data_IF_749892446547
#
_entry.id   IF_749892446547
#
_cell.length_a   1.000
_cell.length_b   1.000
_cell.length_c   1.000
_cell.angle_alpha   90.00
_cell.angle_beta   90.00
_cell.angle_gamma   90.00
#
_symmetry.space_group_name_H-M   'P 1'
#
loop_
_entity.id
_entity.type
_entity.pdbx_description
1 polymer ?
#
# COMPACT_ATOMS: atom_id res chain seq x y z
N UNK A 1 2.64 12.77 9.66
CA UNK A 1 1.82 14.23 9.47
C UNK A 1 0.84 13.23 7.99
N UNK A 2 -0.14 14.03 8.00
CA UNK A 2 -0.78 14.20 7.41
C UNK A 2 -0.30 15.33 6.02
N UNK A 3 -0.92 14.60 4.97
CA UNK A 3 -0.55 14.98 3.58
C UNK A 3 -1.47 16.05 2.46
N UNK A 4 -2.83 15.80 3.24
CA UNK A 4 -3.87 16.26 2.76
C UNK A 4 -4.12 15.49 1.23
N UNK A 5 -3.45 14.45 1.09
CA UNK A 5 -4.06 13.56 0.01
C UNK A 5 -4.63 12.31 0.25
N UNK A 6 -5.60 11.69 -0.27
CA UNK A 6 -7.07 10.68 -0.52
C UNK A 6 -7.01 9.87 -1.28
N UNK A 7 -7.16 8.56 -0.71
CA UNK A 7 -7.71 7.72 -1.98
C UNK A 7 -8.36 6.50 -1.61
N UNK A 8 -9.22 6.81 -2.38
CA UNK A 8 -10.32 5.15 -2.56
C UNK A 8 -9.50 4.50 -3.59
N UNK A 9 -8.88 2.97 -2.79
CA UNK A 9 -8.91 1.87 -3.46
C UNK A 9 -9.99 0.82 -3.76
N UNK A 10 -9.92 0.03 -4.68
CA UNK A 10 -10.61 -0.85 -5.33
C UNK A 10 -10.03 -1.80 -5.96
N UNK A 11 -10.72 -2.98 -6.26
CA UNK A 11 -10.47 -4.07 -7.45
C UNK A 11 -11.16 -4.30 -8.61
N UNK A 12 -10.47 -4.63 -9.44
CA UNK A 12 -11.36 -4.88 -10.82
C UNK A 12 -11.09 -6.38 -10.95
N UNK A 13 -11.83 -7.29 -11.28
CA UNK A 13 -11.56 -8.99 -11.74
C UNK A 13 -10.79 -8.73 -13.04
N UNK A 14 -10.20 -9.32 -13.37
CA UNK A 14 -8.89 -9.10 -14.48
C UNK A 14 -9.74 -9.48 -16.01
N UNK A 15 -11.18 -10.09 -15.87
CA UNK A 15 -11.85 -10.63 -16.96
C UNK A 15 -13.33 -9.34 -17.24
N UNK A 16 -13.16 -8.72 -16.54
CA UNK A 16 -14.06 -7.56 -16.16
C UNK A 16 -12.73 -5.93 -16.66
N UNK A 17 -11.75 -6.26 -16.04
CA UNK A 17 -10.83 -5.17 -16.79
C UNK A 17 -10.63 -5.20 -17.80
N UNK A 18 -10.32 -6.32 -18.58
CA UNK A 18 -10.05 -6.05 -19.69
C UNK A 18 -11.65 -5.37 -20.87
N UNK A 19 -12.48 -5.22 -19.87
CA UNK A 19 -13.82 -4.71 -20.73
C UNK A 19 -13.73 -3.68 -20.96
N UNK A 20 -13.15 -2.77 -20.19
CA UNK A 20 -13.09 -1.38 -19.67
C UNK A 20 -12.16 -0.46 -19.58
N UNK A 21 -11.12 -1.28 -19.47
CA UNK A 21 -9.56 -1.07 -19.91
C UNK A 21 -9.13 -1.07 -21.29
N UNK A 22 -8.02 0.05 -21.92
CA UNK A 22 -6.74 -0.20 -22.89
C UNK A 22 -6.18 -1.36 -22.41
N UNK A 23 -6.04 -2.59 -23.28
CA UNK A 23 -4.99 -2.98 -23.61
C UNK A 23 -3.48 -2.92 -22.91
N UNK A 24 -3.44 -1.73 -23.11
CA UNK A 24 -2.30 -1.44 -22.54
C UNK A 24 -1.88 -1.13 -21.14
N UNK A 25 -3.30 -0.54 -20.47
CA UNK A 25 -3.37 -0.97 -19.23
C UNK A 25 -3.09 -1.84 -18.23
N UNK A 26 -3.34 -3.03 -19.13
CA UNK A 26 -3.54 -4.20 -18.42
C UNK A 26 -2.01 -4.91 -18.51
N UNK A 27 -1.15 -4.33 -19.91
CA UNK A 27 0.71 -5.05 -20.28
C UNK A 27 1.06 -4.16 -19.25
N UNK A 28 1.16 -3.34 -18.77
CA UNK A 28 1.92 -2.42 -18.16
C UNK A 28 2.25 -2.23 -16.70
N UNK A 29 2.79 -2.10 -15.81
CA UNK A 29 2.82 -1.86 -14.69
C UNK A 29 1.99 -0.84 -13.69
N UNK A 30 1.92 0.20 -14.00
CA UNK A 30 0.59 0.88 -13.77
C UNK A 30 0.61 2.08 -14.25
N UNK A 31 -0.53 2.56 -14.68
CA UNK A 31 -1.15 3.51 -15.57
C UNK A 31 -2.02 4.34 -14.40
N UNK A 32 -1.39 5.43 -14.61
CA UNK A 32 -2.11 6.85 -14.14
C UNK A 32 -2.71 7.65 -15.17
N UNK A 33 -3.75 8.43 -15.08
CA UNK A 33 -4.46 9.94 -15.48
C UNK A 33 -4.60 10.67 -14.26
N UNK A 34 -4.83 11.86 -14.46
CA UNK A 34 -5.18 13.16 -14.00
C UNK A 34 -6.35 14.29 -14.97
N UNK A 35 -6.80 15.04 -14.06
CA UNK A 35 -7.45 15.84 -14.55
C UNK A 35 -6.65 17.21 -14.28
N UNK A 36 -7.48 18.86 -14.58
CA UNK A 36 -6.71 20.05 -14.23
C UNK A 36 -7.17 19.78 -12.50
N UNK A 37 -8.04 19.34 -11.98
CA UNK A 37 -8.05 19.41 -10.21
C UNK A 37 -7.19 18.74 -9.47
N UNK A 38 -6.40 17.77 -10.32
CA UNK A 38 -4.94 16.98 -9.90
C UNK A 38 -5.97 15.61 -9.56
N UNK A 39 -7.12 15.32 -9.55
CA UNK A 39 -7.77 14.22 -9.10
C UNK A 39 -6.83 13.01 -10.39
N UNK A 40 -6.97 11.82 -9.25
CA UNK A 40 -6.08 10.43 -10.60
C UNK A 40 -6.90 9.36 -10.81
N UNK A 41 -6.94 8.72 -11.48
CA UNK A 41 -7.02 7.40 -11.72
C UNK A 41 -5.88 6.73 -12.02
N UNK A 42 -5.80 5.95 -10.82
CA UNK A 42 -4.54 4.80 -11.25
C UNK A 42 -5.08 3.89 -11.68
N UNK A 43 -4.47 2.93 -12.14
CA UNK A 43 -4.90 1.08 -12.56
C UNK A 43 -3.39 0.43 -12.65
N UNK A 44 -3.72 -0.61 -11.82
CA UNK A 44 -2.04 -1.55 -12.10
C UNK A 44 -2.77 -3.49 -11.77
N UNK A 45 -2.46 -3.96 -12.95
CA UNK A 45 -2.46 -5.38 -12.99
C UNK A 45 -1.74 -5.62 -11.93
N UNK A 46 -1.97 -6.71 -11.20
CA UNK A 46 -1.96 -7.86 -10.42
C UNK A 46 -2.03 -9.20 -10.84
N UNK A 47 -1.20 -10.08 -11.12
CA UNK A 47 -1.36 -11.07 -12.26
C UNK A 47 -0.33 -12.03 -11.50
N UNK A 48 -0.77 -12.92 -10.89
CA UNK A 48 0.15 -14.02 -10.20
C UNK A 48 0.37 -15.21 -11.04
N UNK A 49 1.76 -15.39 -11.23
CA UNK A 49 2.61 -16.30 -12.00
C UNK A 49 2.45 -17.69 -11.41
N UNK A 50 2.39 -17.62 -9.85
CA UNK A 50 2.14 -18.66 -9.25
C UNK A 50 0.88 -17.74 -7.71
N UNK A 51 -0.22 -18.73 -7.59
CA UNK A 51 -0.91 -18.59 -7.01
C UNK A 51 -0.14 -18.56 -5.31
N UNK A 52 -0.83 -17.45 -4.48
CA UNK A 52 0.01 -16.95 -3.23
C UNK A 52 -0.23 -18.32 -2.41
N UNK A 53 -1.62 -18.77 -2.31
CA UNK A 53 -1.81 -20.48 -2.02
C UNK A 53 -1.42 -20.88 -2.10
N UNK A 54 -0.83 -21.64 -3.27
CA UNK A 54 0.26 -22.50 -4.37
C UNK A 54 1.62 -22.11 -3.66
N UNK A 55 2.56 -21.20 -3.66
CA UNK A 55 3.30 -20.98 -3.20
C UNK A 55 3.96 -20.88 -2.24
N UNK A 56 2.65 -20.61 -1.05
CA UNK A 56 2.48 -20.76 0.16
C UNK A 56 3.22 -22.36 0.53
N UNK A 57 2.13 -23.04 0.44
CA UNK A 57 2.01 -24.79 0.18
C UNK A 57 3.69 -25.51 -0.07
N UNK A 58 4.12 -24.67 -1.09
CA UNK A 58 5.56 -24.84 -1.66
C UNK A 58 6.51 -24.65 -1.46
N UNK A 59 6.25 -23.59 0.00
CA UNK A 59 7.09 -23.60 0.70
C UNK A 59 7.54 -23.78 2.14
N UNK A 60 6.18 -24.96 2.86
CA UNK A 60 5.89 -25.24 3.62
C UNK A 60 5.70 -24.55 4.58
N UNK A 61 5.31 -23.52 4.33
CA UNK A 61 4.38 -22.32 5.46
C UNK A 61 3.22 -23.22 5.97
N UNK A 62 3.30 -23.30 7.47
CA UNK A 62 2.33 -23.54 8.52
C UNK A 62 0.87 -22.57 8.18
N UNK A 63 0.68 -22.31 7.26
CA UNK A 63 -0.23 -21.03 6.88
C UNK A 63 -1.36 -21.38 5.62
N UNK A 64 -2.31 -21.28 6.01
CA UNK A 64 -3.21 -21.24 4.29
C UNK A 64 -3.46 -19.77 4.73
N UNK A 65 -2.67 -19.20 3.28
CA UNK A 65 -3.21 -18.27 2.57
C UNK A 65 -4.65 -18.23 1.68
N UNK A 66 -5.22 -17.64 2.06
CA UNK A 66 -6.67 -17.31 1.46
C UNK A 66 -6.43 -16.77 -0.19
N UNK A 67 -7.56 -18.16 -1.24
CA UNK A 67 -7.34 -18.00 -3.05
C UNK A 67 -7.22 -16.38 -3.24
N UNK A 68 -6.44 -16.13 -3.99
CA UNK A 68 -6.07 -14.85 -4.83
C UNK A 68 -6.22 -15.16 -6.05
N UNK A 69 -7.35 -14.25 -6.99
CA UNK A 69 -7.38 -14.43 -8.06
C UNK A 69 -6.91 -13.06 -8.72
N UNK A 70 -6.63 -13.14 -10.55
CA UNK A 70 -5.89 -11.97 -10.94
C UNK A 70 -7.04 -11.08 -10.93
N UNK A 71 -6.00 -9.05 -10.67
CA UNK A 71 -7.29 -8.41 -10.53
C UNK A 71 -6.29 -7.25 -11.19
N UNK A 72 -7.67 -6.33 -11.43
CA UNK A 72 -6.64 -4.64 -11.38
C UNK A 72 -6.70 -3.92 -10.60
N UNK A 73 -6.06 -3.38 -9.85
CA UNK A 73 -6.47 -2.14 -8.63
C UNK A 73 -6.60 -1.35 -9.22
N UNK A 74 -7.66 -0.39 -9.03
CA UNK A 74 -8.40 0.98 -8.99
C UNK A 74 -8.07 1.57 -8.15
N UNK A 75 -7.58 3.02 -8.29
CA UNK A 75 -7.27 3.69 -7.34
C UNK A 75 -7.34 5.31 -7.77
N UNK A 76 -8.26 5.67 -6.80
CA UNK A 76 -8.79 7.26 -7.14
C UNK A 76 -8.41 7.86 -5.92
N UNK A 77 -7.23 8.82 -6.33
CA UNK A 77 -6.54 10.19 -5.45
C UNK A 77 -6.74 10.92 -5.55
N UNK A 78 -6.49 12.43 -4.97
CA UNK A 78 -6.68 13.25 -5.08
C UNK A 78 -6.77 14.30 -3.30
N UNK A 79 -6.89 15.77 -3.77
CA UNK A 79 -6.79 16.67 -2.23
C UNK A 79 -7.56 16.38 -1.39
N UNK A 80 -8.02 16.27 -0.39
CA UNK A 80 -8.78 15.99 0.67
C UNK A 80 -10.25 16.29 0.45
N UNK A 81 -10.26 17.81 0.10
CA UNK A 81 -11.19 18.41 0.04
C UNK A 81 -12.52 17.96 -0.99
N UNK A 82 -12.21 17.22 -1.96
CA UNK A 82 -13.05 16.26 -3.00
C UNK A 82 -13.43 14.86 -2.17
N UNK A 83 -13.35 14.54 -1.18
CA UNK A 83 -13.64 13.28 -0.46
C UNK A 83 -14.79 13.16 0.54
N UNK A 84 -14.92 14.89 1.18
CA UNK A 84 -15.68 15.01 2.17
C UNK A 84 -15.11 16.08 3.38
N UNK A 85 -15.83 16.71 4.08
CA UNK A 85 -15.24 17.36 5.35
C UNK A 85 -14.75 16.85 6.21
N UNK A 86 -15.37 15.81 6.24
CA UNK A 86 -14.68 14.91 7.34
C UNK A 86 -14.15 13.10 6.62
N UNK A 87 -12.65 13.16 7.81
CA UNK A 87 -12.18 11.69 7.48
C UNK A 87 -13.27 10.39 8.11
N UNK A 88 -13.47 10.75 9.22
CA UNK A 88 -13.73 9.58 10.10
C UNK A 88 -15.37 9.22 9.50
N UNK A 89 -16.18 9.80 9.09
CA UNK A 89 -17.28 9.96 8.44
C UNK A 89 -17.30 8.85 7.03
N UNK A 90 -16.22 9.15 6.49
CA UNK A 90 -15.52 8.46 5.05
C UNK A 90 -15.26 7.19 4.96
N UNK A 91 -14.74 7.00 6.66
CA UNK A 91 -13.63 5.95 7.30
C UNK A 91 -14.87 4.27 6.71
N UNK A 92 -15.80 5.00 7.74
CA UNK A 92 -17.22 4.14 8.21
C UNK A 92 -17.58 3.72 7.07
N UNK A 93 -17.83 4.51 6.07
CA UNK A 93 -18.95 3.99 4.75
C UNK A 93 -18.49 2.76 4.26
N UNK A 94 -19.25 1.81 3.88
CA UNK A 94 -19.52 0.64 3.43
C UNK A 94 -18.53 0.47 1.96
N UNK A 95 -18.46 -0.63 1.80
CA UNK A 95 -17.29 -0.52 0.35
C UNK A 95 -18.53 0.07 -0.81
N UNK A 96 -19.34 -0.24 -0.86
CA UNK A 96 -20.47 0.22 -2.11
C UNK A 96 -20.72 1.15 -1.83
N UNK A 97 -20.52 1.61 -1.10
CA UNK A 97 -20.60 3.31 -0.96
C UNK A 97 -19.55 3.93 -1.24
N UNK A 98 -18.04 3.53 -0.97
CA UNK A 98 -17.16 3.86 -1.47
C UNK A 98 -16.96 4.07 -2.77
N UNK A 99 -17.69 2.97 -3.43
CA UNK A 99 -17.60 2.49 -4.86
C UNK A 99 -18.58 3.24 -5.39
N UNK A 100 -19.38 4.04 -4.87
CA UNK A 100 -20.33 5.30 -5.47
C UNK A 100 -19.95 6.49 -5.58
N UNK A 101 -18.99 6.53 -4.41
CA UNK A 101 -18.27 7.72 -4.34
C UNK A 101 -17.38 7.74 -5.09
N UNK A 102 -16.60 6.69 -5.67
CA UNK A 102 -15.40 6.96 -6.57
C UNK A 102 -16.01 6.82 -7.97
N UNK A 103 -17.11 6.54 -8.80
CA UNK A 103 -18.11 6.65 -9.78
C UNK A 103 -18.32 8.43 -9.27
N UNK A 104 -18.46 9.10 -8.53
CA UNK A 104 -18.98 10.53 -8.44
C UNK A 104 -17.93 11.34 -8.80
N UNK A 105 -17.05 11.23 -8.05
CA UNK A 105 -15.70 11.86 -8.11
C UNK A 105 -15.14 11.47 -9.64
N UNK A 106 -15.32 10.76 -10.72
CA UNK A 106 -14.99 11.16 -11.99
C UNK A 106 -16.01 11.47 -13.45
N UNK A 107 -17.47 11.09 -12.61
CA UNK A 107 -18.68 11.89 -13.06
C UNK A 107 -18.37 12.58 -14.72
N UNK A 108 -17.65 13.36 -14.30
CA UNK A 108 -17.21 14.39 -15.31
C UNK A 108 -16.25 14.36 -16.10
N UNK A 109 -15.54 13.06 -15.86
CA UNK A 109 -14.52 12.44 -17.30
C UNK A 109 -14.77 11.58 -18.16
N UNK A 110 -14.51 11.75 -19.56
CA UNK A 110 -14.63 10.67 -20.63
C UNK A 110 -14.69 9.56 -19.98
N UNK A 111 -16.07 9.05 -20.76
CA UNK A 111 -16.56 7.63 -20.74
C UNK A 111 -15.64 6.63 -20.43
N UNK A 112 -14.59 6.43 -20.74
CA UNK A 112 -13.45 5.01 -20.67
C UNK A 112 -13.24 5.10 -19.43
N UNK A 113 -12.47 6.58 -18.43
CA UNK A 113 -12.20 6.72 -17.08
C UNK A 113 -12.81 6.28 -16.66
N UNK A 114 -14.30 7.06 -16.38
CA UNK A 114 -15.76 7.37 -15.72
C UNK A 114 -16.35 6.23 -15.36
N UNK A 115 -16.10 5.17 -16.54
CA UNK A 115 -16.81 3.36 -16.05
C UNK A 115 -15.79 2.65 -15.09
N UNK A 116 -14.61 3.34 -15.03
CA UNK A 116 -13.64 2.23 -14.49
C UNK A 116 -14.58 1.92 -13.06
N UNK A 117 -14.61 2.84 -12.10
CA UNK A 117 -14.99 2.15 -10.98
C UNK A 117 -16.21 1.27 -10.63
N UNK A 118 -17.27 1.59 -11.50
CA UNK A 118 -17.96 0.81 -11.51
C UNK A 118 -17.43 -0.39 -12.45
N UNK A 119 -17.14 -0.99 -12.63
CA UNK A 119 -16.45 -2.29 -13.06
C UNK A 119 -15.75 -3.21 -12.09
N UNK A 120 -15.61 -2.26 -10.97
CA UNK A 120 -14.93 -3.04 -9.74
C UNK A 120 -16.18 -3.56 -9.51
N UNK A 121 -15.07 -4.91 -8.28
CA UNK A 121 -15.67 -5.89 -7.02
C UNK A 121 -16.40 -5.38 -5.95
N UNK A 122 -17.81 -5.43 -5.88
CA UNK A 122 -18.03 -5.10 -4.80
C UNK A 122 -17.78 -5.74 -3.08
N UNK A 123 -17.68 -4.71 -2.45
CA UNK A 123 -17.54 -5.37 -1.54
C UNK A 123 -15.27 -4.87 -1.26
N UNK A 124 -14.70 -4.68 -2.47
CA UNK A 124 -13.82 -4.70 -2.65
C UNK A 124 -12.90 -3.41 -2.09
N UNK A 125 -13.87 -2.22 -1.92
CA UNK A 125 -13.31 -0.65 -1.64
C UNK A 125 -13.34 -0.21 -0.59
N UNK A 126 -11.89 0.20 -0.45
CA UNK A 126 -11.80 0.97 0.85
C UNK A 126 -10.87 2.34 0.72
N UNK A 127 -10.93 2.90 1.97
CA UNK A 127 -10.74 4.88 1.91
C UNK A 127 -9.32 4.56 2.64
N UNK A 128 -8.06 5.30 1.90
CA UNK A 128 -6.98 5.73 2.87
C UNK A 128 -6.49 7.53 2.56
N UNK A 129 -6.34 7.61 4.21
CA UNK A 129 -5.39 8.72 4.54
C UNK A 129 -4.38 8.42 4.21
N UNK A 130 -4.00 9.43 3.11
CA UNK A 130 -2.11 9.45 2.91
C UNK A 130 -1.29 10.75 4.04
N UNK A 131 -0.76 9.16 5.07
CA UNK A 131 0.16 9.85 5.76
C UNK A 131 1.63 9.66 5.92
N UNK A 132 2.78 10.61 5.92
CA UNK A 132 3.55 9.93 6.72
C UNK A 132 4.20 9.99 8.10
N UNK A 133 5.21 9.53 8.47
CA UNK A 133 5.74 9.71 9.70
C UNK A 133 6.43 10.51 9.54
N UNK A 134 6.74 11.61 10.80
CA UNK A 134 7.79 12.37 10.97
C UNK A 134 8.85 12.07 11.95
N UNK A 135 10.32 12.06 11.64
CA UNK A 135 11.65 11.72 12.21
C UNK A 135 10.97 11.93 13.56
N UNK A 136 11.61 10.62 14.34
CA UNK A 136 11.99 11.20 15.73
C UNK A 136 13.10 10.22 16.45
N UNK A 137 13.32 10.80 17.72
CA UNK A 137 14.25 10.21 18.00
C UNK A 137 14.14 8.58 19.09
N UNK A 138 14.09 7.69 18.63
CA UNK A 138 13.85 6.73 18.75
C UNK A 138 14.92 6.22 19.98
N UNK A 139 13.93 5.85 21.63
CA UNK A 139 14.83 5.61 22.50
C UNK A 139 15.23 4.28 22.62
N UNK A 140 16.56 3.88 23.02
CA UNK A 140 16.75 2.57 22.96
C UNK A 140 15.92 1.59 24.26
N UNK A 141 15.92 0.42 23.91
CA UNK A 141 15.04 -0.72 24.47
C UNK A 141 15.97 -1.98 24.32
N UNK A 142 15.82 -2.83 25.68
CA UNK A 142 17.01 -4.24 25.63
C UNK A 142 16.56 -5.13 25.27
N UNK A 143 14.90 -5.15 24.48
CA UNK A 143 14.47 -6.48 23.93
C UNK A 143 13.43 -5.88 22.76
N UNK A 144 13.26 -4.94 22.86
CA UNK A 144 12.06 -4.36 21.81
C UNK A 144 12.67 -3.14 20.94
N UNK A 145 12.04 -3.85 19.68
CA UNK A 145 12.35 -2.20 18.34
C UNK A 145 11.08 -2.46 17.72
N UNK A 146 11.47 -1.82 16.54
CA UNK A 146 10.42 -1.62 15.40
C UNK A 146 10.91 -1.60 14.26
N UNK A 147 10.00 -2.23 13.01
CA UNK A 147 10.51 -2.39 12.09
C UNK A 147 8.71 -1.79 10.94
N UNK A 148 9.49 -1.60 9.87
CA UNK A 148 8.45 -0.78 8.54
C UNK A 148 7.46 -0.18 8.78
N UNK A 149 6.10 -0.18 9.19
CA UNK A 149 5.26 1.04 8.95
C UNK A 149 4.91 1.58 10.00
N UNK A 150 5.43 0.19 11.49
CA UNK A 150 5.76 0.65 12.90
C UNK A 150 6.43 1.71 13.54
N UNK A 151 7.66 2.32 12.47
CA UNK A 151 8.29 3.01 12.81
C UNK A 151 8.26 4.80 11.39
N UNK A 152 8.42 3.88 10.33
CA UNK A 152 8.38 4.84 9.04
C UNK A 152 7.39 4.39 7.82
N UNK A 153 6.29 4.85 8.60
CA UNK A 153 4.65 4.50 7.77
C UNK A 153 5.36 5.95 6.93
N UNK A 154 5.03 5.12 5.27
CA UNK A 154 5.31 6.21 4.22
C UNK A 154 4.30 6.49 3.41
N UNK A 155 3.90 7.72 2.85
CA UNK A 155 2.94 7.69 1.34
C UNK A 155 3.07 6.61 0.80
N UNK A 156 1.44 5.70 0.41
CA UNK A 156 1.74 4.77 -0.86
C UNK A 156 2.44 5.47 -2.43
N UNK A 157 2.94 6.61 -2.59
CA UNK A 157 3.02 6.99 -3.69
C UNK A 157 4.02 6.85 -4.68
N UNK A 158 5.07 5.72 -4.11
CA UNK A 158 6.23 5.36 -4.73
C UNK A 158 6.14 3.96 -4.36
N UNK A 159 5.36 3.31 -3.94
CA UNK A 159 5.63 1.33 -3.72
C UNK A 159 6.53 1.45 -2.35
N UNK A 160 7.28 2.17 -1.82
CA UNK A 160 8.47 2.25 -1.12
C UNK A 160 8.40 1.22 0.02
N UNK A 161 7.11 1.41 0.89
CA UNK A 161 7.28 0.90 2.06
C UNK A 161 7.26 -0.34 2.15
N UNK A 162 6.86 -1.57 1.07
CA UNK A 162 7.07 -2.55 1.32
C UNK A 162 9.13 -3.10 1.12
N UNK A 163 9.04 -2.40 0.17
CA UNK A 163 10.60 -2.60 0.00
C UNK A 163 11.22 -2.39 1.23
N UNK A 164 10.84 -1.38 2.06
CA UNK A 164 11.73 -0.43 3.07
C UNK A 164 11.29 -1.67 4.87
N UNK A 165 10.18 -2.15 4.73
CA UNK A 165 9.63 -3.31 5.56
C UNK A 165 10.61 -4.77 4.99
N UNK A 166 11.07 -4.60 4.18
CA UNK A 166 11.73 -6.25 3.75
C UNK A 166 13.03 -5.76 4.05
N UNK A 167 13.65 -4.50 3.86
CA UNK A 167 14.84 -4.39 3.91
C UNK A 167 15.59 -4.39 5.87
N UNK A 168 14.60 -3.47 6.34
CA UNK A 168 14.17 -3.70 7.75
C UNK A 168 14.10 -5.39 8.26
N UNK A 169 13.44 -6.00 7.79
CA UNK A 169 13.81 -7.14 8.08
C UNK A 169 14.69 -8.08 7.92
N UNK A 170 15.63 -7.98 6.78
CA UNK A 170 16.76 -8.41 6.37
C UNK A 170 17.79 -7.70 7.52
N UNK A 171 18.12 -6.43 7.41
CA UNK A 171 18.76 -6.17 8.56
C UNK A 171 18.52 -6.58 10.09
N UNK A 172 17.49 -6.25 10.28
CA UNK A 172 17.36 -7.40 11.91
C UNK A 172 17.31 -8.31 11.86
N UNK A 173 17.28 -9.41 10.75
CA UNK A 173 17.51 -10.41 10.65
C UNK A 173 18.98 -10.80 10.77
N UNK A 174 20.25 -10.18 10.60
CA UNK A 174 21.49 -10.20 10.61
C UNK A 174 22.02 -10.10 11.86
N UNK A 175 21.75 -9.07 12.50
CA UNK A 175 21.83 -8.52 14.34
C UNK A 175 21.29 -9.71 14.96
N UNK A 176 20.31 -10.14 14.79
CA UNK A 176 19.61 -11.29 15.05
C UNK A 176 20.68 -12.66 15.38
N UNK A 177 21.39 -13.18 14.11
CA UNK A 177 21.97 -13.72 14.25
C UNK A 177 23.64 -14.06 14.56
N UNK A 178 24.19 -12.51 14.37
CA UNK A 178 25.25 -12.42 15.30
C UNK A 178 24.82 -12.64 16.74
N UNK A 179 24.06 -12.10 17.61
CA UNK A 179 23.28 -12.62 18.95
C UNK A 179 23.33 -14.18 18.49
N UNK A 180 22.59 -14.60 18.41
CA UNK A 180 22.24 -16.27 18.21
C UNK A 180 23.48 -17.39 18.22
N UNK A 181 24.59 -16.57 17.26
CA UNK A 181 26.01 -17.10 17.10
C UNK A 181 26.92 -16.55 18.69
N UNK A 182 26.49 -16.28 19.83
CA UNK A 182 27.05 -15.82 20.84
C UNK A 182 27.94 -14.52 20.63
N UNK A 183 28.24 -13.98 18.94
CA UNK A 183 29.31 -13.22 18.88
C UNK A 183 28.99 -11.77 19.07
N UNK A 184 27.68 -10.82 19.88
CA UNK A 184 26.97 -10.01 20.17
C UNK A 184 25.97 -10.03 21.17
N UNK A 185 26.18 -8.65 22.17
CA UNK A 185 24.93 -8.89 23.07
C UNK A 185 23.70 -8.51 22.17
N UNK A 186 22.52 -8.60 22.85
CA UNK A 186 21.28 -8.44 22.12
C UNK A 186 21.03 -6.76 22.03
N UNK A 187 21.21 -6.56 23.18
CA UNK A 187 20.79 -4.30 22.83
C UNK A 187 22.35 -4.11 22.30
N UNK A 188 23.34 -4.16 21.94
CA UNK A 188 24.21 -3.74 21.26
C UNK A 188 23.41 -3.90 19.57
N UNK A 189 23.50 -5.53 19.43
CA UNK A 189 22.59 -5.60 18.06
C UNK A 189 21.42 -4.95 17.82
N UNK A 190 20.31 -4.83 18.58
CA UNK A 190 19.64 -3.83 18.09
C UNK A 190 20.13 -2.36 18.39
N UNK A 191 21.08 -1.49 19.03
CA UNK A 191 21.43 -0.47 19.00
C UNK A 191 22.06 -0.10 17.44
N UNK A 192 22.55 -1.05 16.99
CA UNK A 192 23.30 -0.62 15.54
C UNK A 192 22.44 -0.99 14.45
N UNK A 193 21.32 -2.00 14.74
CA UNK A 193 20.12 -2.29 13.69
C UNK A 193 19.58 -0.31 13.76
N UNK A 194 19.26 -0.16 15.21
CA UNK A 194 18.08 0.95 15.41
C UNK A 194 19.12 2.40 14.15
N UNK A 195 20.32 2.26 14.34
CA UNK A 195 21.12 3.23 14.20
C UNK A 195 20.90 3.05 12.62
N UNK A 196 21.26 2.69 11.73
CA UNK A 196 21.15 1.92 10.59
C UNK A 196 19.38 2.28 9.75
N UNK A 197 18.48 1.78 10.78
CA UNK A 197 17.12 1.90 10.27
C UNK A 197 16.56 2.79 10.18
N UNK A 198 16.84 3.94 11.06
CA UNK A 198 16.51 5.16 11.74
C UNK A 198 17.00 6.27 10.23
N UNK A 199 18.37 6.01 10.18
CA UNK A 199 18.67 6.47 8.44
C UNK A 199 18.48 6.58 7.90
N UNK A 200 18.53 5.77 7.31
CA UNK A 200 17.49 5.63 5.99
C UNK A 200 16.05 5.55 5.57
N UNK A 201 15.29 5.10 7.05
CA UNK A 201 14.02 4.98 6.63
C UNK A 201 13.25 6.59 7.16
N UNK A 202 14.31 7.90 7.70
CA UNK A 202 13.68 8.99 7.75
C UNK A 202 13.90 9.36 6.72
N UNK A 203 14.95 9.51 6.30
CA UNK A 203 15.29 9.89 4.44
C UNK A 203 14.98 10.00 3.88
N UNK A 204 13.82 8.64 3.87
CA UNK A 204 13.00 8.44 3.04
C UNK A 204 10.78 9.21 2.71
N UNK A 205 11.24 9.56 4.44
CA UNK A 205 9.63 9.57 4.58
C UNK A 205 10.19 11.51 4.76
N UNK A 206 10.63 12.00 4.29
CA UNK A 206 10.85 13.53 3.96
C UNK A 206 10.14 13.76 2.60
#
# INVERSE_FOLDING_TARGET
MDSGARAIYGRIKLEDARKVLPQLCIADVFTAVSDARKLILGVGPIIFPVRPESAAQSLGLDCTLNEQHDYVGCIISGRKEFFGSDDTVVRKKASDELQQMAIELLSDWPRKASSVPAAGEKGSFFYIEMNSSIPFDLKPHHNVTLLGDAIHKMTPSLGRGANVALKDAVLLGKELIEVSLGKKELVNSLADYEKEMTEYGFNLTE
#
